data_IF_288930298464
#
_entry.id   IF_288930298464
#
_cell.length_a   1.000
_cell.length_b   1.000
_cell.length_c   1.000
_cell.angle_alpha   90.00
_cell.angle_beta   90.00
_cell.angle_gamma   90.00
#
_symmetry.space_group_name_H-M   'P 1'
#
loop_
_entity.id
_entity.type
_entity.pdbx_description
1 polymer ?
#
# COMPACT_ATOMS: atom_id res chain seq x y z
N UNK A 1 -12.30 -14.85 -0.70
CA UNK A 1 -10.99 -16.11 0.57
C UNK A 1 -10.14 -16.59 -0.02
N UNK A 2 -9.92 -17.59 -0.39
CA UNK A 2 -9.23 -18.57 -0.95
C UNK A 2 -8.64 -17.80 -1.82
N UNK A 3 -8.81 -17.47 -3.31
CA UNK A 3 -8.08 -16.83 -4.24
C UNK A 3 -7.19 -15.92 -3.54
N UNK A 4 -7.85 -14.83 -2.59
CA UNK A 4 -7.11 -13.51 -2.07
C UNK A 4 -6.21 -14.45 -0.83
N UNK A 5 -6.12 -15.74 -0.30
CA UNK A 5 -5.00 -15.96 1.01
C UNK A 5 -3.92 -16.15 -0.64
N UNK A 6 -3.99 -16.92 -1.77
CA UNK A 6 -3.08 -17.47 -2.14
C UNK A 6 -2.71 -16.58 -3.04
N UNK A 7 -2.69 -15.25 -3.42
CA UNK A 7 -2.60 -13.93 -4.41
C UNK A 7 -1.01 -13.23 -3.27
N UNK A 8 -1.95 -13.26 -1.91
CA UNK A 8 -0.84 -13.15 -0.82
C UNK A 8 0.12 -13.28 -0.71
N UNK A 9 -0.14 -14.82 -0.78
CA UNK A 9 0.66 -16.08 -0.33
C UNK A 9 2.01 -15.94 -1.60
N UNK A 10 1.66 -15.27 -2.79
CA UNK A 10 2.59 -15.71 -3.99
C UNK A 10 3.27 -14.57 -3.88
N UNK A 11 2.55 -13.04 -3.98
CA UNK A 11 2.64 -11.72 -4.55
C UNK A 11 3.48 -11.18 -3.32
N UNK A 12 2.90 -11.36 -2.01
CA UNK A 12 4.01 -10.37 -1.06
C UNK A 12 5.43 -10.84 -0.44
N UNK A 13 6.02 -10.12 -0.76
CA UNK A 13 8.06 -10.32 0.17
C UNK A 13 8.00 -10.93 1.29
N UNK A 14 8.77 -12.40 1.05
CA UNK A 14 9.29 -12.91 1.78
C UNK A 14 9.43 -12.70 3.34
N UNK A 15 9.74 -11.44 3.23
CA UNK A 15 10.20 -11.26 5.50
C UNK A 15 8.46 -10.75 5.81
N UNK A 16 7.57 -9.75 4.81
CA UNK A 16 6.67 -9.36 5.16
C UNK A 16 5.40 -10.47 5.15
N UNK A 17 5.33 -12.12 4.43
CA UNK A 17 4.50 -12.76 4.44
C UNK A 17 4.68 -13.86 5.95
N UNK A 18 5.87 -13.71 6.55
CA UNK A 18 5.96 -14.62 7.72
C UNK A 18 5.30 -13.38 9.01
N UNK A 19 5.29 -12.17 8.94
CA UNK A 19 4.50 -10.99 9.66
C UNK A 19 3.01 -11.28 9.96
N UNK A 20 2.72 -12.19 8.73
CA UNK A 20 1.28 -12.37 8.48
C UNK A 20 0.58 -13.46 8.77
N UNK A 21 -0.40 -13.19 9.81
CA UNK A 21 -1.50 -14.19 9.97
C UNK A 21 -2.24 -14.37 8.89
N UNK A 22 -2.39 -15.13 7.97
CA UNK A 22 -3.08 -15.08 6.49
C UNK A 22 -3.98 -15.88 6.73
N UNK A 23 -4.71 -15.92 7.84
CA UNK A 23 -5.78 -17.02 8.21
C UNK A 23 -6.98 -16.14 8.75
N UNK A 24 -6.50 -14.62 8.93
CA UNK A 24 -7.11 -13.56 10.15
C UNK A 24 -7.60 -12.59 8.40
N UNK A 25 -7.12 -12.48 7.22
CA UNK A 25 -7.29 -11.88 6.08
C UNK A 25 -8.77 -11.66 6.21
N UNK A 26 -9.00 -10.33 5.87
CA UNK A 26 -10.53 -9.59 5.62
C UNK A 26 -10.44 -8.54 4.33
N UNK A 27 -11.93 -8.48 3.95
CA UNK A 27 -11.65 -7.73 3.37
C UNK A 27 -12.07 -6.22 3.92
N UNK A 28 -11.67 -5.37 3.96
CA UNK A 28 -12.34 -3.80 4.29
C UNK A 28 -13.03 -3.16 3.20
N UNK A 29 -14.20 -2.45 3.99
CA UNK A 29 -15.27 -2.27 2.95
C UNK A 29 -14.26 -1.06 1.93
N UNK A 30 -14.89 -0.65 0.75
CA UNK A 30 -14.68 -0.44 -0.10
C UNK A 30 -14.54 1.47 0.14
N UNK A 31 -15.85 2.15 0.77
CA UNK A 31 -16.21 2.98 1.33
C UNK A 31 -15.05 3.85 2.16
N UNK A 32 -13.90 3.00 2.02
CA UNK A 32 -12.81 3.72 3.08
C UNK A 32 -11.85 4.73 2.55
N UNK A 33 -11.75 4.47 1.03
CA UNK A 33 -10.75 5.54 -0.14
C UNK A 33 -11.78 6.32 -0.46
N UNK A 34 -11.17 7.40 -0.04
CA UNK A 34 -11.90 8.85 0.00
C UNK A 34 -13.14 9.14 -1.23
N UNK A 35 -14.11 9.46 -0.94
CA UNK A 35 -15.23 10.11 -2.25
C UNK A 35 -14.73 10.25 -3.44
N UNK A 36 -13.22 11.16 -3.16
CA UNK A 36 -12.57 11.81 -4.27
C UNK A 36 -12.05 10.69 -5.65
N UNK A 37 -10.95 9.50 -4.71
CA UNK A 37 -11.31 7.98 -5.19
C UNK A 37 -12.17 7.51 -5.40
N UNK A 38 -12.72 6.86 -5.47
CA UNK A 38 -14.67 6.51 -5.73
C UNK A 38 -14.53 6.36 -7.25
N UNK A 39 -13.98 6.95 -8.40
CA UNK A 39 -14.10 7.55 -9.84
C UNK A 39 -13.06 6.75 -10.44
N UNK A 40 -11.93 5.75 -9.87
CA UNK A 40 -11.06 5.46 -10.42
C UNK A 40 -10.75 3.66 -10.03
N UNK A 41 -11.57 3.50 -9.14
CA UNK A 41 -10.82 1.92 -8.44
C UNK A 41 -11.80 0.81 -7.96
N UNK A 42 -11.13 -0.65 -8.87
CA UNK A 42 -11.12 -2.00 -8.20
C UNK A 42 -9.80 -2.09 -7.31
N UNK A 43 -10.07 -0.99 -6.20
CA UNK A 43 -9.42 -1.23 -5.18
C UNK A 43 -9.52 -1.58 -4.29
N UNK A 44 -8.60 -3.17 -3.77
CA UNK A 44 -9.13 -3.82 -2.49
C UNK A 44 -7.93 -3.93 -1.55
N UNK A 45 -8.72 -3.47 -0.19
CA UNK A 45 -8.04 -3.09 0.69
C UNK A 45 -8.07 -4.44 1.90
N UNK A 46 -7.18 -4.97 1.90
CA UNK A 46 -7.22 -6.29 2.94
C UNK A 46 -6.40 -6.01 4.05
N UNK A 47 -7.47 -6.07 5.50
CA UNK A 47 -6.42 -6.32 6.86
C UNK A 47 -5.73 -7.76 7.48
N UNK A 48 -4.94 -7.83 7.23
CA UNK A 48 -4.14 -9.23 8.18
C UNK A 48 -3.47 -8.58 9.32
N UNK A 49 -3.63 -9.74 10.44
CA UNK A 49 -3.12 -9.59 11.90
C UNK A 49 -2.05 -10.03 11.76
N UNK A 50 -0.88 -9.26 12.71
CA UNK A 50 0.49 -9.72 12.59
C UNK A 50 0.32 -11.35 13.27
N UNK A 51 1.51 -12.09 13.19
CA UNK A 51 2.11 -13.10 14.22
C UNK A 51 2.54 -12.89 15.54
N UNK A 52 2.99 -11.65 15.81
CA UNK A 52 3.30 -11.18 17.04
C UNK A 52 2.41 -9.80 17.09
N UNK A 53 1.26 -9.65 18.19
CA UNK A 53 0.72 -8.64 18.60
C UNK A 53 -0.23 -7.92 18.21
N UNK A 54 -1.04 -7.04 17.93
CA UNK A 54 -2.20 -6.33 17.64
C UNK A 54 -1.97 -5.36 16.23
N UNK A 55 -0.66 -5.72 15.33
CA UNK A 55 -0.05 -4.79 14.57
C UNK A 55 -1.01 -5.64 13.03
N UNK A 56 -1.61 -4.57 12.32
CA UNK A 56 -2.60 -4.52 11.01
C UNK A 56 -1.31 -4.55 9.78
N UNK A 57 -1.44 -5.77 9.15
CA UNK A 57 -0.85 -5.29 7.56
C UNK A 57 -1.66 -4.98 6.65
N UNK A 58 -2.02 -3.96 6.06
CA UNK A 58 -2.62 -3.23 5.26
C UNK A 58 -2.21 -3.70 3.55
N UNK A 59 -2.93 -5.02 2.66
CA UNK A 59 -2.38 -4.50 1.83
C UNK A 59 -3.61 -3.94 0.44
N UNK A 60 -2.81 -2.75 -0.21
CA UNK A 60 -3.56 -2.39 -1.26
C UNK A 60 -3.48 -2.37 -2.39
N UNK A 61 -4.07 -3.41 -3.22
CA UNK A 61 -4.17 -3.82 -4.53
C UNK A 61 -4.99 -2.42 -5.75
N UNK A 62 -3.95 -2.30 -6.78
CA UNK A 62 -3.84 -1.45 -7.73
C UNK A 62 -3.97 -2.48 -9.37
N UNK A 63 -5.25 -2.80 -9.63
CA UNK A 63 -5.10 -3.36 -10.91
C UNK A 63 -5.44 -2.38 -12.42
N UNK A 64 -4.23 -2.71 -13.27
CA UNK A 64 -3.82 -1.32 -14.26
C UNK A 64 -3.53 -2.17 -15.67
N UNK A 65 -4.50 -2.00 -16.80
CA UNK A 65 -4.14 -2.65 -18.36
C UNK A 65 -3.08 -1.79 -18.89
N UNK A 66 -3.17 -0.24 -18.40
CA UNK A 66 -2.24 0.67 -18.68
C UNK A 66 -0.91 0.74 -17.98
N UNK A 67 0.36 1.31 -19.03
CA UNK A 67 1.19 2.01 -17.61
C UNK A 67 0.74 3.43 -17.80
N UNK A 68 1.14 4.04 -16.04
CA UNK A 68 0.83 5.17 -15.57
C UNK A 68 1.93 5.88 -15.03
N UNK A 69 2.88 6.95 -15.60
CA UNK A 69 3.91 7.29 -14.49
C UNK A 69 4.27 7.71 -13.38
N UNK A 70 2.84 8.28 -12.84
CA UNK A 70 2.97 8.41 -11.63
C UNK A 70 2.30 7.27 -10.27
N UNK A 71 2.21 6.24 -10.55
CA UNK A 71 1.38 4.82 -9.67
C UNK A 71 2.24 4.68 -8.50
N UNK A 72 3.53 4.86 -8.64
CA UNK A 72 4.09 4.82 -7.15
C UNK A 72 3.34 5.83 -5.82
N UNK A 73 3.25 7.00 -6.59
CA UNK A 73 3.00 8.28 -5.93
C UNK A 73 1.56 8.04 -5.23
N UNK A 74 0.82 7.29 -6.14
CA UNK A 74 -0.92 7.18 -6.19
C UNK A 74 -0.95 5.89 -5.60
N UNK A 75 0.10 4.81 -5.51
CA UNK A 75 -0.27 4.02 -4.11
C UNK A 75 0.36 4.61 -2.73
N UNK A 76 1.76 5.28 -2.70
CA UNK A 76 1.58 5.55 -1.53
C UNK A 76 0.53 6.19 -1.08
N UNK A 77 -0.42 7.28 -1.56
CA UNK A 77 -1.28 8.29 -1.31
C UNK A 77 -2.39 7.24 -1.02
N UNK A 78 -2.72 5.69 -0.85
CA UNK A 78 -3.21 4.79 -0.59
C UNK A 78 -3.56 4.39 0.65
N UNK A 79 -1.39 3.93 0.87
CA UNK A 79 -0.86 3.33 1.63
C UNK A 79 -1.43 4.73 3.02
N UNK A 80 -0.75 5.81 2.85
CA UNK A 80 -1.54 6.78 3.69
C UNK A 80 -2.76 7.32 4.75
N UNK A 81 -3.31 7.08 3.07
CA UNK A 81 -5.25 7.34 3.54
C UNK A 81 -5.56 5.90 4.54
N UNK A 82 -5.21 4.73 4.13
CA UNK A 82 -4.90 3.23 5.21
C UNK A 82 -4.72 3.23 6.40
N UNK A 83 -3.28 4.18 6.57
CA UNK A 83 -2.68 4.43 7.83
C UNK A 83 -3.21 5.58 8.51
N UNK A 84 -3.79 6.64 8.36
CA UNK A 84 -4.52 7.74 8.77
C UNK A 84 -5.71 6.94 9.52
N UNK A 85 -6.44 6.01 8.48
CA UNK A 85 -7.65 5.70 9.04
C UNK A 85 -7.78 4.50 9.97
N UNK A 86 -6.69 4.17 9.98
CA UNK A 86 -6.47 2.78 10.95
C UNK A 86 -6.10 4.22 12.37
N UNK A 87 -5.35 5.32 12.98
CA UNK A 87 -5.48 6.01 13.66
C UNK A 87 -7.08 6.49 14.08
N UNK A 88 -8.01 6.74 12.91
CA UNK A 88 -9.23 7.41 13.19
C UNK A 88 -9.93 6.48 13.54
N UNK A 89 -9.71 5.15 13.69
CA UNK A 89 -10.35 4.19 14.61
C UNK A 89 -10.05 4.00 16.00
N UNK A 90 -8.65 5.09 16.47
CA UNK A 90 -8.81 5.18 17.64
C UNK A 90 -7.01 4.25 17.99
N UNK A 91 -6.98 3.23 17.57
CA UNK A 91 -5.21 3.08 17.59
C UNK A 91 -4.48 3.90 17.71
N UNK A 92 -3.45 3.93 18.46
CA UNK A 92 -2.56 4.97 19.20
C UNK A 92 -1.20 4.49 18.30
N UNK A 93 -1.02 3.74 17.43
CA UNK A 93 0.28 3.62 16.16
C UNK A 93 -0.21 3.04 15.02
N UNK A 94 0.73 3.74 13.58
CA UNK A 94 0.51 3.01 12.02
C UNK A 94 0.56 2.35 12.24
N UNK A 95 0.07 1.75 10.87
CA UNK A 95 0.14 0.23 10.67
C UNK A 95 1.23 0.23 9.43
N UNK A 96 1.65 -1.05 9.40
CA UNK A 96 2.24 -1.41 7.77
C UNK A 96 1.09 -1.61 7.05
N UNK A 97 1.70 -0.75 5.75
CA UNK A 97 0.69 -0.92 4.53
C UNK A 97 1.63 -1.09 3.38
N UNK A 98 1.25 -2.06 2.35
CA UNK A 98 1.91 -2.69 1.36
C UNK A 98 1.17 -2.88 0.40
N UNK A 99 1.56 -1.51 -0.37
CA UNK A 99 0.93 -1.22 -1.93
C UNK A 99 1.73 -2.17 -2.92
N UNK A 100 0.66 -3.17 -3.50
CA UNK A 100 0.60 -4.21 -4.39
C UNK A 100 0.57 -3.64 -5.69
N UNK A 101 0.45 -3.21 -6.80
CA UNK A 101 0.76 -3.64 -8.27
C UNK A 101 0.27 -4.53 -8.96
N UNK A 102 -1.49 -4.90 -9.74
CA UNK A 102 -1.17 -5.76 -10.61
C UNK A 102 -1.81 -5.10 -11.81
N UNK A 103 -0.32 -5.05 -12.37
CA UNK A 103 -0.36 -4.81 -13.76
C UNK A 103 0.04 -5.98 -15.12
N UNK A 104 -0.90 -5.81 -15.93
CA UNK A 104 -1.41 -6.95 -16.99
C UNK A 104 -1.13 -5.94 -18.26
N UNK A 105 -0.96 -4.98 -18.64
CA UNK A 105 -0.53 -3.91 -19.87
C UNK A 105 0.20 -4.53 -20.85
N UNK A 106 -0.07 -4.15 -22.01
CA UNK A 106 0.73 -4.51 -23.19
C UNK A 106 2.55 -4.37 -23.59
N UNK A 107 2.71 -3.20 -22.42
CA UNK A 107 4.01 -3.05 -22.54
C UNK A 107 4.44 -3.92 -21.12
N UNK A 108 5.56 -4.76 -21.43
CA UNK A 108 6.18 -5.24 -20.45
C UNK A 108 8.00 -5.02 -20.29
N UNK A 109 8.38 -4.96 -19.45
CA UNK A 109 7.97 -4.98 -18.00
C UNK A 109 7.58 -3.88 -18.05
N UNK A 110 6.91 -3.75 -16.71
CA UNK A 110 5.85 -2.38 -16.41
C UNK A 110 7.40 -1.23 -16.33
N UNK A 111 7.05 -0.02 -17.68
CA UNK A 111 8.07 0.72 -17.56
C UNK A 111 8.53 2.15 -16.67
N UNK A 112 7.60 2.12 -15.39
CA UNK A 112 8.25 3.04 -14.78
C UNK A 112 8.43 2.82 -13.02
N UNK A 113 9.36 3.64 -12.36
CA UNK A 113 9.64 3.08 -11.33
C UNK A 113 7.92 2.72 -10.16
N UNK A 114 8.34 1.46 -9.40
CA UNK A 114 7.38 1.56 -8.05
C UNK A 114 7.82 2.16 -6.82
N UNK A 115 9.08 2.85 -6.84
CA UNK A 115 9.82 3.78 -5.39
C UNK A 115 9.25 5.00 -6.11
N UNK A 116 7.59 5.43 -5.48
CA UNK A 116 7.43 7.16 -5.21
C UNK A 116 8.63 7.92 -5.35
N UNK A 117 9.52 7.70 -4.49
CA UNK A 117 10.87 8.62 -4.19
C UNK A 117 11.35 9.09 -5.40
N UNK A 118 11.53 7.75 -6.75
CA UNK A 118 12.10 8.14 -8.03
C UNK A 118 11.19 9.04 -8.79
N UNK A 119 10.03 9.45 -7.94
CA UNK A 119 9.21 10.55 -9.16
C UNK A 119 9.54 12.11 -8.99
N UNK A 120 10.53 12.03 -7.86
CA UNK A 120 11.06 13.50 -7.66
C UNK A 120 11.87 14.13 -8.79
N UNK A 121 12.25 15.26 -8.84
CA UNK A 121 13.06 16.04 -9.66
C UNK A 121 14.36 15.69 -9.46
N UNK A 122 14.59 15.55 -7.92
CA UNK A 122 15.81 15.19 -6.88
C UNK A 122 15.53 13.72 -6.33
N UNK A 123 15.55 12.43 -6.44
CA UNK A 123 15.44 11.56 -6.10
C UNK A 123 15.92 11.20 -4.27
N UNK A 124 17.45 11.78 -4.51
CA UNK A 124 18.58 11.65 -3.42
C UNK A 124 18.01 12.72 -2.29
N UNK A 125 17.62 14.01 -2.61
CA UNK A 125 17.29 14.80 -1.76
C UNK A 125 15.68 14.25 -0.96
N UNK A 126 14.58 13.45 -2.04
CA UNK A 126 13.63 12.94 -1.55
C UNK A 126 13.81 12.01 -0.53
N UNK A 127 14.67 11.09 -0.65
CA UNK A 127 14.92 9.87 0.56
C UNK A 127 15.44 10.62 1.86
N UNK A 128 16.50 11.41 1.41
CA UNK A 128 16.92 12.33 2.88
C UNK A 128 15.50 12.87 3.47
N UNK A 129 14.92 13.67 2.86
CA UNK A 129 13.59 14.33 3.20
C UNK A 129 12.66 12.95 3.80
N UNK A 130 12.55 12.23 3.42
CA UNK A 130 11.47 11.16 3.94
C UNK A 130 11.52 10.06 4.47
N UNK A 131 12.89 9.67 4.65
CA UNK A 131 13.81 8.54 4.94
C UNK A 131 14.38 9.31 6.58
N UNK A 132 14.69 10.72 6.78
CA UNK A 132 15.24 10.90 8.13
C UNK A 132 14.06 11.90 9.17
N UNK A 133 14.52 12.18 10.29
CA UNK A 133 13.47 13.10 11.11
C UNK A 133 13.07 13.87 10.14
N UNK A 134 11.87 14.60 10.48
CA UNK A 134 11.44 15.62 9.61
C UNK A 134 11.97 16.88 10.59
N UNK A 135 12.17 18.20 10.03
CA UNK A 135 12.64 19.16 10.41
C UNK A 135 11.83 19.83 11.51
N UNK A 136 11.98 19.96 12.98
CA UNK A 136 11.10 20.43 13.80
C UNK A 136 11.32 21.72 14.21
N UNK A 137 10.49 22.64 14.14
CA UNK A 137 10.31 24.49 14.11
C UNK A 137 9.47 24.72 15.39
N UNK A 138 10.36 24.84 16.14
CA UNK A 138 10.22 25.36 17.63
C UNK A 138 10.42 26.54 18.64
#
# INVERSE_FOLDING_TARGET
>A
LFRSRDFLEIHLPEPLRKLCNLQTLRLEPTSFIEKSLRAYYSDVLWSVETSDGDGYIYCVIEHQSSAEKNMAFRLMRYATAAMQRHLDKGYDRVPLVVPLLFYHGETSPYPYSLNWLDEFDDPQLARQLYTEAFPLVD
#
